data_IF_664401754290
#
_entry.id   IF_664401754290
#
_cell.length_a   1.000
_cell.length_b   1.000
_cell.length_c   1.000
_cell.angle_alpha   90.00
_cell.angle_beta   90.00
_cell.angle_gamma   90.00
#
_symmetry.space_group_name_H-M   'P 1'
#
loop_
_entity.id
_entity.type
_entity.pdbx_description
1 polymer ?
2 water ?
#
# COMPACT_ATOMS: atom_id res chain seq x y z
N UNK A 12 -7.23 -19.04 7.63
CA UNK A 12 -7.56 -18.38 6.38
C UNK A 12 -6.59 -18.71 5.25
N UNK A 13 -7.11 -18.72 4.02
CA UNK A 13 -6.38 -19.21 2.87
C UNK A 13 -5.28 -18.28 2.44
N UNK A 14 -5.25 -17.03 2.97
CA UNK A 14 -4.14 -16.16 2.64
C UNK A 14 -2.81 -16.83 2.92
N UNK A 15 -2.76 -17.72 3.94
CA UNK A 15 -1.50 -18.37 4.28
C UNK A 15 -0.95 -19.21 3.15
N UNK A 16 -1.80 -19.60 2.22
CA UNK A 16 -1.39 -20.48 1.13
C UNK A 16 -0.93 -19.70 -0.09
N UNK A 17 -1.08 -18.37 -0.10
CA UNK A 17 -0.76 -17.60 -1.29
C UNK A 17 0.74 -17.44 -1.43
N UNK A 18 1.20 -17.44 -2.69
CA UNK A 18 2.59 -17.18 -3.07
C UNK A 18 2.78 -15.86 -3.81
N UNK A 19 1.70 -15.14 -4.10
CA UNK A 19 1.81 -13.90 -4.85
C UNK A 19 0.68 -12.97 -4.46
N UNK A 20 0.97 -11.67 -4.51
CA UNK A 20 -0.10 -10.69 -4.40
C UNK A 20 -1.22 -10.92 -5.41
N UNK A 21 -0.90 -11.51 -6.58
CA UNK A 21 -1.90 -11.68 -7.63
C UNK A 21 -3.02 -12.60 -7.23
N UNK A 22 -2.87 -13.31 -6.11
CA UNK A 22 -3.94 -14.19 -5.66
C UNK A 22 -5.00 -13.47 -4.81
N UNK A 23 -4.83 -12.17 -4.54
CA UNK A 23 -5.80 -11.49 -3.68
C UNK A 23 -6.75 -10.61 -4.48
N UNK A 24 -7.92 -10.42 -3.89
CA UNK A 24 -8.94 -9.49 -4.37
C UNK A 24 -9.30 -8.58 -3.21
N UNK A 25 -9.42 -7.29 -3.49
CA UNK A 25 -9.62 -6.34 -2.41
C UNK A 25 -10.57 -5.24 -2.88
N UNK A 26 -11.44 -4.74 -2.03
CA UNK A 26 -12.36 -3.69 -2.49
C UNK A 26 -11.68 -2.33 -2.63
N UNK A 27 -11.87 -1.70 -3.79
CA UNK A 27 -11.40 -0.35 -3.99
C UNK A 27 -12.23 0.63 -3.19
N UNK A 28 -11.89 1.91 -3.29
CA UNK A 28 -12.48 2.88 -2.36
C UNK A 28 -13.95 3.08 -2.63
N UNK A 29 -14.40 2.71 -3.81
CA UNK A 29 -15.84 2.73 -4.13
C UNK A 29 -16.56 1.49 -3.66
N UNK A 30 -15.85 0.55 -3.04
CA UNK A 30 -16.52 -0.66 -2.64
C UNK A 30 -16.47 -1.80 -3.63
N UNK A 31 -15.68 -1.70 -4.69
CA UNK A 31 -15.76 -2.65 -5.79
C UNK A 31 -14.54 -3.54 -5.80
N UNK A 32 -14.74 -4.83 -6.02
CA UNK A 32 -13.63 -5.76 -5.89
C UNK A 32 -12.67 -5.59 -7.03
N UNK A 33 -11.39 -5.59 -6.69
CA UNK A 33 -10.29 -5.47 -7.61
C UNK A 33 -9.48 -6.75 -7.48
N UNK A 34 -9.37 -7.51 -8.55
CA UNK A 34 -8.50 -8.68 -8.58
C UNK A 34 -7.10 -8.19 -8.84
N UNK A 35 -6.21 -8.42 -7.86
CA UNK A 35 -4.88 -7.85 -7.98
C UNK A 35 -4.03 -8.54 -9.03
N UNK A 36 -4.49 -9.68 -9.60
CA UNK A 36 -3.71 -10.20 -10.75
C UNK A 36 -3.76 -9.27 -11.95
N UNK A 37 -4.63 -8.25 -11.93
CA UNK A 37 -4.56 -7.30 -13.02
C UNK A 37 -3.28 -6.48 -12.98
N UNK A 38 -2.52 -6.55 -11.89
CA UNK A 38 -1.24 -5.86 -11.82
C UNK A 38 -0.07 -6.78 -12.15
N UNK A 39 -0.35 -7.99 -12.66
CA UNK A 39 0.75 -8.82 -13.16
C UNK A 39 1.52 -8.04 -14.22
N UNK A 40 2.83 -8.13 -14.17
CA UNK A 40 3.68 -7.44 -15.08
C UNK A 40 3.89 -5.97 -14.76
N UNK A 41 3.38 -5.49 -13.62
CA UNK A 41 3.65 -4.14 -13.13
C UNK A 41 4.45 -4.23 -11.85
N UNK A 42 5.27 -3.22 -11.62
CA UNK A 42 5.94 -3.04 -10.32
C UNK A 42 4.95 -2.26 -9.47
N UNK A 43 4.77 -2.68 -8.21
CA UNK A 43 3.68 -2.15 -7.41
C UNK A 43 4.22 -1.73 -6.04
N UNK A 44 3.75 -0.58 -5.57
CA UNK A 44 3.97 -0.19 -4.17
C UNK A 44 2.65 -0.31 -3.46
N UNK A 45 2.61 -1.00 -2.33
CA UNK A 45 1.40 -1.08 -1.52
C UNK A 45 1.70 -0.27 -0.26
N UNK A 46 0.76 0.58 0.16
CA UNK A 46 1.02 1.37 1.34
C UNK A 46 -0.28 1.59 2.09
N UNK A 47 -0.16 1.71 3.40
CA UNK A 47 -1.31 2.03 4.25
C UNK A 47 -1.26 3.52 4.50
N UNK A 48 -2.40 4.20 4.32
CA UNK A 48 -2.44 5.66 4.34
C UNK A 48 -3.34 6.12 5.52
N UNK A 49 -3.27 7.42 5.80
CA UNK A 49 -4.16 8.04 6.76
C UNK A 49 -4.16 9.54 6.45
N UNK A 50 -5.21 10.22 6.90
CA UNK A 50 -5.40 11.62 6.52
C UNK A 50 -4.97 12.58 7.61
N UNK A 51 -4.80 12.12 8.84
CA UNK A 51 -4.56 12.95 10.02
C UNK A 51 -3.24 12.59 10.69
N UNK A 52 -2.24 12.23 9.86
CA UNK A 52 -0.91 11.82 10.30
C UNK A 52 0.11 12.94 10.10
N UNK A 53 1.12 13.01 11.00
CA UNK A 53 2.17 13.98 10.84
C UNK A 53 2.89 13.90 9.51
N UNK A 54 2.88 12.72 8.90
CA UNK A 54 3.49 12.52 7.59
C UNK A 54 2.49 12.33 6.46
N UNK A 55 1.22 12.68 6.67
CA UNK A 55 0.26 12.65 5.56
C UNK A 55 0.75 13.47 4.37
N UNK A 56 1.23 14.70 4.62
CA UNK A 56 1.53 15.58 3.49
C UNK A 56 2.73 15.08 2.71
N UNK A 57 3.81 14.71 3.39
CA UNK A 57 5.00 14.25 2.67
C UNK A 57 4.69 12.97 1.90
N UNK A 58 3.88 12.09 2.50
CA UNK A 58 3.60 10.83 1.82
C UNK A 58 2.72 11.02 0.62
N UNK A 59 1.58 11.70 0.76
CA UNK A 59 0.75 11.86 -0.44
C UNK A 59 1.45 12.66 -1.53
N UNK A 60 2.11 13.77 -1.17
CA UNK A 60 2.77 14.55 -2.24
C UNK A 60 3.84 13.74 -2.93
N UNK A 61 4.65 13.00 -2.17
CA UNK A 61 5.75 12.28 -2.78
C UNK A 61 5.28 11.01 -3.50
N UNK A 62 4.20 10.37 -3.01
CA UNK A 62 3.65 9.24 -3.72
C UNK A 62 3.07 9.69 -5.05
N UNK A 63 2.35 10.82 -5.07
CA UNK A 63 1.86 11.35 -6.35
C UNK A 63 3.05 11.65 -7.26
N UNK A 64 4.07 12.29 -6.75
CA UNK A 64 5.22 12.63 -7.59
C UNK A 64 5.89 11.38 -8.16
N UNK A 65 6.01 10.34 -7.36
CA UNK A 65 6.68 9.13 -7.79
C UNK A 65 5.82 8.42 -8.82
N UNK A 66 4.51 8.44 -8.60
CA UNK A 66 3.58 7.81 -9.52
C UNK A 66 3.59 8.55 -10.85
N UNK A 67 3.55 9.90 -10.82
CA UNK A 67 3.60 10.60 -12.11
C UNK A 67 4.91 10.36 -12.81
N UNK A 68 6.00 10.27 -12.07
CA UNK A 68 7.34 10.09 -12.64
C UNK A 68 7.50 8.74 -13.31
N UNK A 69 6.86 7.69 -12.81
CA UNK A 69 7.11 6.34 -13.20
C UNK A 69 5.90 5.55 -13.69
N UNK A 70 4.68 6.11 -13.65
CA UNK A 70 3.56 5.26 -14.07
C UNK A 70 3.69 4.83 -15.53
N UNK A 71 4.38 5.59 -16.36
CA UNK A 71 4.49 5.20 -17.77
C UNK A 71 5.47 4.07 -17.93
N UNK A 72 6.25 3.76 -16.88
CA UNK A 72 7.10 2.58 -16.84
C UNK A 72 6.40 1.40 -16.21
N UNK A 73 5.12 1.53 -15.84
CA UNK A 73 4.37 0.45 -15.27
C UNK A 73 4.27 0.46 -13.75
N UNK A 74 4.73 1.52 -13.07
CA UNK A 74 4.59 1.58 -11.61
C UNK A 74 3.12 1.78 -11.26
N UNK A 75 2.61 0.97 -10.32
CA UNK A 75 1.30 1.12 -9.73
C UNK A 75 1.47 1.39 -8.25
N UNK A 76 0.57 2.19 -7.70
CA UNK A 76 0.55 2.39 -6.25
C UNK A 76 -0.84 2.04 -5.75
N UNK A 77 -0.89 1.18 -4.74
CA UNK A 77 -2.15 0.72 -4.17
C UNK A 77 -2.17 1.25 -2.75
N UNK A 78 -3.13 2.12 -2.44
CA UNK A 78 -3.14 2.77 -1.13
C UNK A 78 -4.36 2.30 -0.33
N UNK A 79 -4.09 1.87 0.89
CA UNK A 79 -5.10 1.29 1.76
C UNK A 79 -5.29 2.19 2.96
N UNK A 80 -6.43 2.89 3.10
CA UNK A 80 -6.64 3.69 4.31
C UNK A 80 -6.77 2.78 5.52
N UNK A 81 -6.24 3.24 6.64
CA UNK A 81 -6.30 2.46 7.87
C UNK A 81 -6.30 3.38 9.08
N UNK A 82 -7.21 3.09 10.00
CA UNK A 82 -7.46 3.92 11.16
C UNK A 82 -6.82 3.37 12.44
N UNK A 83 -5.87 2.44 12.34
CA UNK A 83 -5.36 1.74 13.51
C UNK A 83 -4.19 2.45 14.15
N UNK A 84 -3.73 3.57 13.62
CA UNK A 84 -2.49 4.21 14.09
C UNK A 84 -2.80 5.63 14.54
N UNK A 85 -3.17 5.76 15.82
CA UNK A 85 -3.52 7.06 16.33
C UNK A 85 -4.92 7.50 15.96
N UNK A 86 -5.75 6.60 15.42
CA UNK A 86 -7.08 6.96 14.91
C UNK A 86 -6.97 8.08 13.89
N UNK A 87 -6.01 7.93 13.00
CA UNK A 87 -5.68 8.99 12.05
C UNK A 87 -6.37 8.85 10.71
N UNK A 88 -7.33 7.92 10.59
CA UNK A 88 -8.14 7.81 9.36
C UNK A 88 -9.60 7.59 9.77
N UNK A 89 -10.20 8.55 10.49
CA UNK A 89 -11.59 8.38 10.95
C UNK A 89 -12.63 8.48 9.85
N UNK A 90 -12.30 9.04 8.70
CA UNK A 90 -13.30 9.36 7.72
C UNK A 90 -13.83 8.14 7.00
N UNK A 91 -15.04 8.27 6.49
CA UNK A 91 -15.56 7.24 5.60
C UNK A 91 -14.76 7.14 4.27
N UNK A 92 -15.03 6.06 3.56
CA UNK A 92 -14.41 5.86 2.24
C UNK A 92 -14.69 7.05 1.34
N UNK A 93 -15.94 7.51 1.32
CA UNK A 93 -16.27 8.70 0.52
C UNK A 93 -15.49 9.93 0.93
N UNK A 94 -15.36 10.18 2.23
CA UNK A 94 -14.62 11.34 2.68
C UNK A 94 -13.13 11.21 2.38
N UNK A 95 -12.59 9.98 2.45
CA UNK A 95 -11.17 9.77 2.15
C UNK A 95 -10.92 10.02 0.67
N UNK A 96 -11.81 9.51 -0.19
CA UNK A 96 -11.75 9.78 -1.61
C UNK A 96 -11.69 11.28 -1.88
N UNK A 97 -12.59 12.04 -1.26
CA UNK A 97 -12.57 13.49 -1.45
C UNK A 97 -11.29 14.10 -0.92
N UNK A 98 -10.80 13.61 0.23
CA UNK A 98 -9.58 14.15 0.83
C UNK A 98 -8.40 13.99 -0.13
N UNK A 99 -8.25 12.81 -0.72
CA UNK A 99 -7.13 12.58 -1.63
C UNK A 99 -7.13 13.51 -2.83
N UNK A 100 -8.30 14.03 -3.21
CA UNK A 100 -8.41 14.87 -4.41
C UNK A 100 -7.52 16.10 -4.32
N UNK A 101 -7.32 16.63 -3.11
CA UNK A 101 -6.45 17.78 -2.94
C UNK A 101 -5.00 17.51 -3.34
N UNK A 102 -4.60 16.24 -3.42
CA UNK A 102 -3.27 15.86 -3.83
C UNK A 102 -3.24 15.41 -5.28
N UNK A 103 -4.37 15.46 -5.97
CA UNK A 103 -4.43 15.00 -7.35
C UNK A 103 -4.01 13.55 -7.50
N UNK A 104 -4.46 12.70 -6.59
CA UNK A 104 -4.08 11.29 -6.62
C UNK A 104 -4.69 10.63 -7.84
N UNK A 105 -3.86 9.99 -8.67
CA UNK A 105 -4.45 9.18 -9.76
C UNK A 105 -4.03 7.73 -9.62
N UNK A 106 -3.29 7.37 -8.56
CA UNK A 106 -3.09 5.96 -8.27
C UNK A 106 -4.33 5.38 -7.60
N UNK A 107 -4.29 4.10 -7.27
CA UNK A 107 -5.46 3.35 -6.88
C UNK A 107 -5.69 3.45 -5.39
N UNK A 108 -6.86 3.92 -5.03
CA UNK A 108 -7.26 4.02 -3.63
C UNK A 108 -8.23 2.87 -3.28
N UNK A 109 -8.11 2.33 -2.07
CA UNK A 109 -8.88 1.16 -1.67
C UNK A 109 -9.73 1.51 -0.47
N UNK A 110 -10.70 0.65 -0.17
CA UNK A 110 -11.53 0.84 1.01
C UNK A 110 -10.68 0.71 2.27
N UNK A 111 -11.07 1.43 3.30
CA UNK A 111 -10.38 1.38 4.57
C UNK A 111 -10.43 -0.03 5.14
N UNK A 112 -9.32 -0.45 5.74
CA UNK A 112 -9.13 -1.81 6.22
C UNK A 112 -8.33 -1.73 7.51
N UNK A 113 -8.24 -2.86 8.18
CA UNK A 113 -7.25 -3.07 9.20
C UNK A 113 -6.03 -3.75 8.60
N UNK A 114 -4.85 -3.39 9.09
CA UNK A 114 -3.61 -4.04 8.65
C UNK A 114 -2.98 -4.88 9.76
N UNK A 115 -3.36 -4.68 11.01
CA UNK A 115 -2.90 -5.48 12.13
C UNK A 115 -4.06 -6.14 12.83
N UNK A 116 -3.72 -7.14 13.62
CA UNK A 116 -4.70 -7.79 14.47
C UNK A 116 -5.43 -8.91 13.75
N UNK A 117 -6.25 -9.60 14.53
CA UNK A 117 -6.92 -10.77 13.99
C UNK A 117 -7.83 -10.44 12.83
N UNK A 118 -8.26 -9.18 12.68
CA UNK A 118 -9.22 -8.85 11.64
C UNK A 118 -8.59 -8.07 10.48
N UNK A 119 -7.25 -8.05 10.41
CA UNK A 119 -6.58 -7.37 9.31
C UNK A 119 -6.98 -8.00 7.97
N UNK A 120 -6.87 -7.22 6.90
CA UNK A 120 -7.23 -7.77 5.64
C UNK A 120 -6.24 -8.87 5.23
N UNK A 121 -6.72 -9.97 4.62
CA UNK A 121 -5.82 -11.08 4.29
C UNK A 121 -4.61 -10.68 3.49
N UNK A 122 -4.77 -9.73 2.55
CA UNK A 122 -3.61 -9.27 1.79
C UNK A 122 -2.50 -8.79 2.71
N UNK A 123 -2.87 -8.03 3.74
CA UNK A 123 -1.88 -7.48 4.66
C UNK A 123 -1.32 -8.51 5.63
N UNK A 124 -2.17 -9.43 6.09
CA UNK A 124 -1.64 -10.59 6.81
C UNK A 124 -0.56 -11.28 5.98
N UNK A 125 -0.81 -11.46 4.68
CA UNK A 125 0.15 -12.12 3.79
C UNK A 125 1.43 -11.29 3.57
N UNK A 126 1.27 -9.98 3.29
CA UNK A 126 2.43 -9.12 3.07
C UNK A 126 3.41 -9.21 4.25
N UNK A 127 2.88 -9.23 5.47
CA UNK A 127 3.70 -9.14 6.69
C UNK A 127 4.60 -10.35 6.88
N UNK A 128 4.21 -11.51 6.36
CA UNK A 128 5.03 -12.71 6.54
C UNK A 128 5.92 -13.02 5.35
N UNK A 129 5.96 -12.17 4.33
CA UNK A 129 6.80 -12.48 3.19
C UNK A 129 8.26 -12.34 3.57
N UNK A 130 9.14 -13.20 3.05
CA UNK A 130 10.54 -13.16 3.49
C UNK A 130 11.16 -11.78 3.42
N UNK A 131 10.88 -11.01 2.37
CA UNK A 131 11.34 -9.62 2.33
C UNK A 131 10.34 -8.62 2.94
N UNK A 132 9.23 -9.09 3.54
CA UNK A 132 8.20 -8.22 4.09
C UNK A 132 8.06 -8.38 5.59
N UNK A 133 8.79 -9.37 6.10
CA UNK A 133 8.93 -9.50 7.53
C UNK A 133 9.73 -8.32 8.05
N UNK A 134 9.20 -7.68 9.08
CA UNK A 134 9.98 -6.76 9.85
C UNK A 134 10.56 -7.49 11.04
N UNK A 135 11.74 -7.09 11.44
CA UNK A 135 12.23 -7.37 12.78
C UNK A 135 11.74 -6.24 13.69
N UNK A 136 11.41 -6.59 14.93
CA UNK A 136 10.51 -5.74 15.68
C UNK A 136 9.12 -6.18 15.28
N UNK A 137 8.97 -7.50 15.16
CA UNK A 137 7.74 -8.12 14.73
C UNK A 137 7.43 -7.84 13.27
N UNK A 138 6.53 -8.63 12.72
CA UNK A 138 6.05 -8.25 11.41
C UNK A 138 4.99 -7.15 11.45
N UNK A 139 4.44 -6.81 12.62
CA UNK A 139 3.31 -5.89 12.70
C UNK A 139 3.63 -4.57 12.03
N UNK A 140 2.61 -4.04 11.31
CA UNK A 140 2.76 -2.70 10.80
C UNK A 140 2.90 -1.74 11.97
N UNK A 141 3.87 -0.84 11.86
CA UNK A 141 4.20 -0.02 13.03
C UNK A 141 3.48 1.33 13.05
N UNK A 142 3.10 1.84 11.88
CA UNK A 142 2.47 3.14 11.83
C UNK A 142 1.90 3.32 10.43
N UNK A 143 1.28 4.49 10.26
CA UNK A 143 0.79 4.86 8.95
C UNK A 143 1.97 4.93 7.97
N UNK A 144 1.65 4.72 6.69
CA UNK A 144 2.59 4.89 5.55
C UNK A 144 3.80 3.95 5.68
N UNK A 145 3.54 2.70 6.03
CA UNK A 145 4.50 1.65 5.69
C UNK A 145 4.29 1.34 4.22
N UNK A 146 5.35 0.93 3.55
CA UNK A 146 5.28 0.62 2.12
C UNK A 146 5.86 -0.77 1.89
N UNK A 147 5.32 -1.46 0.88
CA UNK A 147 5.90 -2.70 0.39
C UNK A 147 6.09 -2.52 -1.10
N UNK A 148 7.24 -2.93 -1.58
CA UNK A 148 7.52 -2.97 -3.02
C UNK A 148 7.30 -4.38 -3.46
N UNK A 149 6.56 -4.53 -4.56
CA UNK A 149 6.15 -5.83 -5.06
C UNK A 149 6.53 -5.90 -6.52
N UNK A 150 7.09 -7.04 -6.91
CA UNK A 150 7.61 -7.16 -8.28
C UNK A 150 6.51 -7.55 -9.28
N UNK A 151 6.86 -7.73 -10.55
CA UNK A 151 5.88 -8.02 -11.59
C UNK A 151 5.23 -9.39 -11.45
N UNK A 152 5.82 -10.25 -10.61
CA UNK A 152 5.22 -11.53 -10.30
C UNK A 152 4.45 -11.53 -9.00
N UNK A 153 4.26 -10.36 -8.38
CA UNK A 153 3.50 -10.27 -7.17
C UNK A 153 4.24 -10.74 -5.94
N UNK A 154 5.58 -10.78 -6.00
CA UNK A 154 6.40 -11.07 -4.82
C UNK A 154 6.80 -9.79 -4.11
N UNK A 155 6.80 -9.85 -2.77
CA UNK A 155 7.38 -8.74 -1.98
C UNK A 155 8.89 -8.73 -2.16
N UNK A 156 9.43 -7.60 -2.47
CA UNK A 156 10.87 -7.49 -2.64
C UNK A 156 11.48 -6.55 -1.59
N UNK A 157 10.71 -5.58 -1.09
CA UNK A 157 11.24 -4.71 -0.05
C UNK A 157 10.08 -4.22 0.81
N UNK A 158 10.42 -3.89 2.05
CA UNK A 158 9.50 -3.25 2.99
C UNK A 158 10.18 -1.97 3.49
N UNK A 159 9.41 -0.89 3.59
CA UNK A 159 9.91 0.40 4.01
C UNK A 159 9.04 0.86 5.17
N UNK A 160 9.68 1.38 6.20
CA UNK A 160 8.98 1.78 7.41
C UNK A 160 8.33 3.13 7.26
N UNK A 161 7.51 3.48 8.22
CA UNK A 161 6.81 4.77 8.22
C UNK A 161 7.63 6.01 8.04
N UNK A 162 8.92 5.99 8.37
CA UNK A 162 9.72 7.18 8.21
C UNK A 162 10.23 7.36 6.81
N UNK A 163 10.06 6.37 5.96
CA UNK A 163 10.69 6.40 4.65
C UNK A 163 9.97 7.40 3.76
N UNK A 164 10.68 8.38 3.27
CA UNK A 164 10.07 9.24 2.28
C UNK A 164 9.84 8.45 1.01
N UNK A 165 8.67 8.58 0.39
CA UNK A 165 8.43 7.79 -0.85
C UNK A 165 9.49 8.02 -1.92
N UNK A 166 10.07 9.22 -2.00
CA UNK A 166 11.11 9.46 -3.02
C UNK A 166 12.30 8.53 -2.84
N UNK A 167 12.55 8.09 -1.62
CA UNK A 167 13.66 7.18 -1.43
C UNK A 167 13.42 5.79 -1.99
N UNK A 168 12.20 5.46 -2.39
CA UNK A 168 11.97 4.17 -3.01
C UNK A 168 12.54 4.16 -4.43
N UNK A 169 12.84 5.33 -4.98
CA UNK A 169 13.56 5.39 -6.27
C UNK A 169 14.81 4.52 -6.29
N UNK A 170 15.54 4.44 -5.18
CA UNK A 170 16.75 3.62 -5.11
C UNK A 170 16.50 2.21 -5.62
N UNK A 171 15.26 1.72 -5.50
CA UNK A 171 15.00 0.32 -5.69
C UNK A 171 14.22 0.05 -6.97
N UNK A 172 13.68 1.06 -7.58
CA UNK A 172 12.92 0.82 -8.81
C UNK A 172 13.74 0.28 -10.00
N UNK A 173 14.98 0.75 -10.27
CA UNK A 173 15.75 0.15 -11.39
C UNK A 173 15.96 -1.34 -11.22
N UNK A 174 16.11 -1.81 -9.97
CA UNK A 174 16.20 -3.24 -9.70
C UNK A 174 15.08 -4.01 -10.40
N UNK A 175 13.85 -3.45 -10.42
CA UNK A 175 12.64 -4.21 -10.75
C UNK A 175 11.90 -3.77 -12.00
N UNK A 176 12.07 -2.53 -12.47
CA UNK A 176 11.47 -2.19 -13.78
C UNK A 176 11.95 -3.12 -14.89
#
# INVERSE_FOLDING_TARGET
MAHHHHHHVGTGDWRTATSMHEFSVPDIDGNMVNLDQYRGKTVIVTNVASQCGKTEVNYTQLVELHRKHRAEGLEILAFPCNQFGKQEPGSNEEIKAFCAQYNVTFHMFSKIDVNGADAHPLWKWLKVQPNGQGVGGNAIKWNFTKFLIDKNGKVVKRYGPMTEPRDIEADLPKYF
#
